data_IF_833992206720
#
_entry.id   IF_833992206720
#
_cell.length_a   1.000
_cell.length_b   1.000
_cell.length_c   1.000
_cell.angle_alpha   90.00
_cell.angle_beta   90.00
_cell.angle_gamma   90.00
#
_symmetry.space_group_name_H-M   'P 1'
#
loop_
_entity.id
_entity.type
_entity.pdbx_description
1 polymer ?
#
# COMPACT_ATOMS: atom_id res chain seq x y z
N UNK A 1 -16.51 19.12 -6.06
CA UNK A 1 -16.47 18.99 -5.08
C UNK A 1 -15.52 18.16 -4.47
N UNK A 2 -15.43 18.34 -3.57
CA UNK A 2 -14.05 17.05 -2.57
C UNK A 2 -14.50 15.77 -3.16
N UNK A 3 -13.31 15.02 -3.45
CA UNK A 3 -13.64 13.35 -3.58
C UNK A 3 -14.20 12.88 -2.17
N UNK A 4 -15.17 11.82 -2.46
CA UNK A 4 -15.35 10.99 -1.21
C UNK A 4 -14.35 10.02 -0.95
N UNK A 5 -13.59 10.13 -0.23
CA UNK A 5 -13.17 8.68 0.31
C UNK A 5 -13.28 7.64 1.75
N UNK A 6 -13.52 6.59 1.80
CA UNK A 6 -13.71 6.11 2.33
C UNK A 6 -12.58 5.06 3.35
N UNK A 7 -12.28 5.40 4.29
CA UNK A 7 -11.41 4.92 4.86
C UNK A 7 -11.57 3.76 6.16
N UNK A 8 -10.85 2.74 6.42
CA UNK A 8 -11.60 1.47 7.14
C UNK A 8 -10.81 1.84 8.29
N UNK A 9 -11.06 1.50 9.47
CA UNK A 9 -10.18 1.67 10.83
C UNK A 9 -9.10 0.34 11.24
N UNK A 10 -9.51 -0.74 10.47
CA UNK A 10 -8.06 -1.92 9.89
C UNK A 10 -8.87 -2.69 11.55
N UNK A 11 -7.44 -3.31 12.14
CA UNK A 11 -7.75 -4.47 13.20
C UNK A 11 -8.04 -3.38 14.24
N UNK A 12 -9.20 -3.38 15.23
CA UNK A 12 -9.17 -2.68 16.33
C UNK A 12 -8.40 -3.09 17.52
N UNK A 13 -7.80 -3.81 17.65
CA UNK A 13 -6.59 -3.91 18.92
C UNK A 13 -5.61 -3.51 18.39
N UNK A 14 -5.33 -2.72 17.06
CA UNK A 14 -3.92 -1.92 16.42
C UNK A 14 -4.29 -0.81 16.47
N UNK A 15 -3.16 0.41 15.70
CA UNK A 15 -3.30 1.76 15.82
C UNK A 15 -4.30 2.41 14.94
N UNK A 16 -4.90 1.68 14.20
CA UNK A 16 -6.11 1.76 12.97
C UNK A 16 -6.67 3.22 13.51
N UNK A 17 -7.75 2.93 14.46
CA UNK A 17 -8.29 3.85 14.77
C UNK A 17 -8.06 5.27 15.32
N UNK A 18 -7.29 5.09 16.25
CA UNK A 18 -5.70 6.09 16.94
C UNK A 18 -5.28 6.69 15.75
N UNK A 19 -4.54 6.15 14.28
CA UNK A 19 -3.98 7.21 13.66
C UNK A 19 -5.03 7.47 12.42
N UNK A 20 -6.45 7.25 12.68
CA UNK A 20 -7.30 7.76 11.62
C UNK A 20 -8.12 8.98 12.56
N UNK A 21 -8.15 8.55 13.34
CA UNK A 21 -8.65 9.91 14.56
C UNK A 21 -8.03 11.07 14.70
N UNK A 22 -6.58 10.61 14.89
CA UNK A 22 -5.62 11.79 14.56
C UNK A 22 -5.48 12.70 13.17
N UNK A 23 -5.86 11.75 12.00
CA UNK A 23 -5.45 12.18 10.79
C UNK A 23 -6.65 13.08 10.48
N UNK A 24 -7.95 12.93 10.89
CA UNK A 24 -9.26 13.74 10.75
C UNK A 24 -9.26 15.12 11.56
N UNK A 25 -8.00 15.23 12.36
CA UNK A 25 -8.02 16.53 13.09
C UNK A 25 -7.48 17.41 11.99
N UNK A 26 -6.72 16.73 11.18
CA UNK A 26 -5.79 17.61 10.09
C UNK A 26 -6.62 18.64 9.31
N UNK A 27 -6.38 19.64 8.54
CA UNK A 27 -6.91 20.57 8.15
C UNK A 27 -6.40 20.37 6.70
N UNK A 28 -5.33 19.99 6.33
CA UNK A 28 -5.25 19.04 4.90
C UNK A 28 -5.97 18.37 4.29
N UNK A 29 -6.13 17.26 5.68
CA UNK A 29 -7.52 16.24 5.33
C UNK A 29 -8.64 16.59 4.79
N UNK A 30 -9.04 17.81 6.13
CA UNK A 30 -10.41 18.31 5.90
C UNK A 30 -10.80 18.80 4.46
N UNK A 31 -9.34 19.71 4.02
CA UNK A 31 -9.71 20.37 2.80
C UNK A 31 -9.43 19.56 1.81
N UNK A 32 -8.80 18.40 1.44
CA UNK A 32 -8.81 17.58 0.32
C UNK A 32 -9.60 16.37 0.07
N UNK A 33 -10.72 16.06 0.82
CA UNK A 33 -11.87 15.09 0.73
C UNK A 33 -12.78 15.20 1.70
N UNK A 34 -14.01 14.59 1.00
CA UNK A 34 -15.05 13.91 2.51
C UNK A 34 -14.93 12.55 2.59
N UNK A 35 -14.32 12.28 3.95
CA UNK A 35 -13.92 11.42 4.66
C UNK A 35 -15.04 10.08 4.76
N UNK A 36 -15.46 8.74 4.57
CA UNK A 36 -16.48 8.00 4.82
C UNK A 36 -16.06 7.15 5.53
N UNK A 37 -15.81 7.34 6.87
CA UNK A 37 -15.21 5.94 7.95
C UNK A 37 -16.50 4.57 8.08
N UNK A 38 -15.43 3.76 8.12
CA UNK A 38 -16.48 2.45 7.86
C UNK A 38 -15.34 1.42 9.21
N UNK A 39 -16.37 0.90 10.43
CA UNK A 39 -15.12 0.24 11.32
C UNK A 39 -15.71 0.22 12.71
N UNK A 40 -15.11 0.04 13.61
CA UNK A 40 -15.43 -0.22 15.16
C UNK A 40 -15.46 1.65 15.46
N UNK A 41 -16.87 2.21 15.21
CA UNK A 41 -16.84 3.78 15.44
C UNK A 41 -16.32 3.69 17.21
N UNK A 42 -17.03 2.86 17.75
CA UNK A 42 -16.83 3.02 19.61
C UNK A 42 -14.77 2.96 20.00
N UNK A 43 -14.21 2.37 18.45
CA UNK A 43 -12.62 2.39 19.14
C UNK A 43 -11.94 4.09 18.69
N UNK A 44 -12.51 4.39 17.46
CA UNK A 44 -12.10 6.34 17.03
C UNK A 44 -12.98 6.79 17.48
N UNK A 45 -14.39 6.68 18.27
CA UNK A 45 -14.53 7.96 19.64
C UNK A 45 -13.37 7.48 20.91
N UNK A 46 -12.67 6.60 21.15
CA UNK A 46 -12.41 6.17 22.36
C UNK A 46 -10.71 6.90 22.29
N UNK A 47 -10.55 7.65 20.83
CA UNK A 47 -9.55 8.56 20.51
C UNK A 47 -9.91 10.44 20.42
N UNK A 48 -10.70 10.52 20.75
CA UNK A 48 -11.56 11.93 21.19
C UNK A 48 -11.73 11.93 19.61
N UNK A 49 -12.60 11.22 18.62
CA UNK A 49 -12.68 11.57 17.48
C UNK A 49 -15.28 12.43 17.81
N UNK A 50 -15.35 13.30 17.83
CA UNK A 50 -16.51 13.70 17.95
C UNK A 50 -17.07 14.65 16.82
N UNK A 51 -17.05 14.70 15.71
CA UNK A 51 -17.40 14.97 14.72
C UNK A 51 -18.60 14.48 13.42
N UNK A 52 -19.88 15.22 14.30
CA UNK A 52 -21.24 14.91 13.96
C UNK A 52 -21.33 14.92 12.04
N UNK A 53 -20.99 15.43 11.67
CA UNK A 53 -20.50 16.21 10.03
C UNK A 53 -19.59 15.06 8.97
N UNK A 54 -19.02 14.10 9.94
CA UNK A 54 -18.43 13.33 9.01
C UNK A 54 -19.29 11.72 9.22
N UNK A 55 -19.43 11.03 7.63
CA UNK A 55 -20.54 9.99 7.78
C UNK A 55 -19.77 9.10 8.06
N UNK A 56 -20.24 8.06 9.13
CA UNK A 56 -19.85 6.77 9.91
C UNK A 56 -20.88 5.23 9.42
N UNK A 57 -19.99 5.06 8.75
CA UNK A 57 -20.58 3.14 8.67
C UNK A 57 -20.15 2.64 10.00
N UNK A 58 -20.73 1.85 10.85
CA UNK A 58 -20.23 1.19 12.33
C UNK A 58 -20.48 -0.42 11.98
N UNK A 59 -19.34 -1.23 11.83
CA UNK A 59 -19.06 -2.23 12.20
C UNK A 59 -18.19 -2.88 13.38
N UNK A 60 -19.28 -2.86 14.47
CA UNK A 60 -18.92 -3.27 15.85
C UNK A 60 -18.40 -4.31 16.22
N UNK A 61 -17.05 -4.33 17.12
CA UNK A 61 -16.45 -5.85 17.15
C UNK A 61 -16.73 -6.51 18.38
N UNK A 62 -18.13 -5.95 18.75
CA UNK A 62 -19.22 -6.63 19.95
C UNK A 62 -18.61 -6.21 21.11
N UNK A 63 -19.35 -6.46 22.13
CA UNK A 63 -19.18 -5.78 24.16
C UNK A 63 -17.58 -6.65 24.50
N UNK A 64 -17.45 -7.48 24.15
CA UNK A 64 -16.32 -8.41 24.52
C UNK A 64 -14.91 -7.85 24.67
N UNK A 65 -14.33 -6.70 23.28
CA UNK A 65 -13.72 -6.53 22.84
C UNK A 65 -13.49 -5.32 23.56
N UNK A 66 -13.94 -4.69 24.18
CA UNK A 66 -13.63 -3.36 25.39
C UNK A 66 -12.34 -3.47 26.32
N UNK A 67 -12.46 -4.76 26.63
CA UNK A 67 -10.72 -5.11 27.23
C UNK A 67 -9.68 -4.81 25.89
N UNK A 68 -8.98 -4.10 26.12
CA UNK A 68 -7.82 -3.33 25.16
C UNK A 68 -6.62 -4.38 25.51
N UNK A 69 -6.30 -5.54 24.48
CA UNK A 69 -5.61 -6.17 24.87
C UNK A 69 -4.97 -6.34 23.24
N UNK A 70 -3.52 -5.43 22.73
CA UNK A 70 -3.03 -5.12 22.23
C UNK A 70 -2.67 -6.68 21.12
N UNK A 71 -3.44 -7.72 20.60
CA UNK A 71 -2.99 -8.94 20.08
C UNK A 71 -4.57 -9.19 19.26
N UNK A 72 -4.08 -10.11 18.22
CA UNK A 72 -4.86 -10.62 17.34
C UNK A 72 -6.12 -11.50 18.13
N UNK A 73 -7.18 -11.11 17.32
CA UNK A 73 -8.34 -11.62 17.80
C UNK A 73 -8.94 -12.32 16.98
N UNK A 74 -10.62 -13.01 16.79
CA UNK A 74 -11.17 -13.42 15.68
C UNK A 74 -12.05 -12.20 15.40
N UNK A 75 -12.54 -11.22 16.39
CA UNK A 75 -13.42 -10.36 16.41
C UNK A 75 -13.11 -9.11 15.52
N UNK A 76 -11.50 -8.66 15.91
CA UNK A 76 -10.95 -7.37 15.19
C UNK A 76 -10.99 -8.07 13.53
N UNK A 77 -10.81 -9.41 13.52
CA UNK A 77 -10.92 -9.98 12.03
C UNK A 77 -11.47 -10.02 11.55
N UNK A 78 -13.14 -10.43 11.75
CA UNK A 78 -14.46 -10.30 11.35
C UNK A 78 -14.72 -8.88 11.21
N UNK A 79 -14.60 -7.55 11.90
CA UNK A 79 -14.43 -6.54 11.92
C UNK A 79 -13.97 -5.71 10.74
N UNK A 80 -12.99 -6.18 11.15
CA UNK A 80 -11.96 -5.51 10.11
C UNK A 80 -12.18 -5.91 8.57
N UNK A 81 -12.03 -7.15 8.21
CA UNK A 81 -12.36 -7.62 6.57
C UNK A 81 -14.12 -7.41 6.03
N UNK A 82 -15.29 -6.75 7.32
CA UNK A 82 -16.30 -6.53 6.57
C UNK A 82 -16.59 -5.49 6.51
N UNK A 83 -15.70 -4.36 7.42
CA UNK A 83 -15.09 -2.95 6.98
C UNK A 83 -14.34 -2.65 5.27
N UNK A 84 -13.78 -3.72 5.21
CA UNK A 84 -13.34 -3.63 3.82
C UNK A 84 -14.18 -4.07 2.70
N UNK A 85 -15.40 -4.86 3.16
CA UNK A 85 -15.54 -5.34 2.15
C UNK A 85 -16.63 -4.29 1.34
N UNK A 86 -17.43 -3.81 2.88
CA UNK A 86 -18.26 -2.49 2.58
C UNK A 86 -17.37 -1.25 1.95
N UNK A 87 -16.23 -1.07 2.21
CA UNK A 87 -15.48 -0.25 1.42
C UNK A 87 -14.97 -0.21 -0.21
N UNK A 88 -15.22 -1.75 -0.09
CA UNK A 88 -14.65 -1.92 -1.65
C UNK A 88 -15.67 -2.20 -2.29
N UNK A 89 -17.05 -2.37 -2.02
CA UNK A 89 -18.08 -2.83 -2.35
C UNK A 89 -18.69 -1.09 -3.00
N UNK A 90 -18.55 0.09 -1.93
CA UNK A 90 -18.74 1.64 -2.36
C UNK A 90 -18.07 2.20 -3.50
N UNK A 91 -16.61 1.57 -3.12
CA UNK A 91 -15.84 1.85 -4.51
C UNK A 91 -16.25 1.47 -5.90
N UNK A 92 -15.78 0.07 -5.74
CA UNK A 92 -17.31 -0.62 -7.15
C UNK A 92 -18.14 -0.14 -7.80
N UNK A 93 -19.27 0.29 -7.19
CA UNK A 93 -20.00 1.06 -7.33
C UNK A 93 -19.71 2.67 -7.88
N UNK A 94 -18.71 3.31 -7.66
CA UNK A 94 -18.56 4.55 -7.84
C UNK A 94 -19.27 5.36 -6.67
N UNK A 95 -19.19 4.89 -5.48
CA UNK A 95 -20.19 5.82 -4.63
C UNK A 95 -19.17 6.87 -3.62
N UNK A 96 -17.97 6.26 -3.69
CA UNK A 96 -16.59 6.65 -3.49
C UNK A 96 -16.23 6.91 -4.05
N UNK A 97 -14.48 7.64 -4.10
CA UNK A 97 -13.86 7.89 -5.10
C UNK A 97 -12.52 7.38 -4.97
N UNK A 98 -12.62 6.52 -3.98
CA UNK A 98 -11.05 5.89 -3.12
C UNK A 98 -11.53 5.65 -1.79
N UNK A 99 -10.43 4.62 -1.73
CA UNK A 99 -10.45 3.72 -0.27
C UNK A 99 -8.85 4.06 0.46
N UNK A 100 -8.64 4.26 1.70
CA UNK A 100 -7.83 4.26 2.41
C UNK A 100 -7.52 3.01 3.79
N UNK A 101 -7.26 2.08 3.53
CA UNK A 101 -7.19 1.20 4.27
C UNK A 101 -6.21 1.67 6.01
N UNK A 102 -6.88 1.23 6.69
CA UNK A 102 -5.64 1.25 7.84
C UNK A 102 -5.18 -0.15 8.13
N UNK A 103 -4.03 -0.15 9.18
CA UNK A 103 -3.54 -1.61 9.01
C UNK A 103 -4.13 -2.71 9.58
N UNK A 104 -4.51 -4.11 8.96
CA UNK A 104 -5.05 -5.21 9.64
C UNK A 104 -3.78 -6.43 9.99
N UNK A 105 -4.55 -7.08 10.97
CA UNK A 105 -3.71 -8.28 10.93
C UNK A 105 -4.04 -9.45 10.48
N UNK A 106 -3.08 -10.37 9.97
CA UNK A 106 -3.34 -11.22 9.18
C UNK A 106 -3.42 -12.52 10.22
N UNK A 107 -2.64 -12.23 11.12
CA UNK A 107 -3.05 -13.54 12.34
C UNK A 107 -4.71 -13.40 12.78
N UNK A 108 -5.27 -12.35 12.94
CA UNK A 108 -6.62 -11.76 13.44
C UNK A 108 -7.43 -12.38 12.03
N UNK A 109 -7.44 -11.89 10.83
CA UNK A 109 -8.22 -13.15 9.82
C UNK A 109 -8.09 -14.53 9.75
N UNK A 110 -6.68 -15.02 9.61
CA UNK A 110 -6.80 -16.29 10.05
C UNK A 110 -7.69 -16.89 11.23
N UNK A 111 -7.61 -15.90 12.27
CA UNK A 111 -8.63 -16.62 13.35
C UNK A 111 -10.01 -16.60 13.09
N UNK A 112 -10.11 -15.48 12.48
CA UNK A 112 -11.61 -15.27 11.70
C UNK A 112 -12.06 -16.36 10.53
N UNK A 113 -10.85 -17.13 10.14
CA UNK A 113 -11.56 -18.33 9.00
C UNK A 113 -10.86 -17.51 7.52
N UNK A 114 -10.78 -16.54 7.48
CA UNK A 114 -10.45 -15.36 6.52
C UNK A 114 -9.16 -16.43 5.36
N UNK A 115 -9.22 -16.47 4.58
CA UNK A 115 -8.30 -16.94 3.73
C UNK A 115 -7.31 -16.03 3.04
N UNK A 116 -7.55 -14.75 2.70
CA UNK A 116 -6.84 -13.70 1.96
C UNK A 116 -5.83 -13.45 2.66
N UNK A 117 -4.14 -13.46 1.96
CA UNK A 117 -3.30 -12.98 3.11
C UNK A 117 -3.02 -11.40 3.15
N UNK A 118 -3.77 -10.73 2.72
CA UNK A 118 -3.84 -9.64 2.98
C UNK A 118 -5.14 -8.25 2.42
N UNK A 119 -5.25 -7.32 2.16
CA UNK A 119 -5.86 -6.43 1.37
C UNK A 119 -5.33 -6.41 -0.07
N UNK A 120 -4.02 -6.39 -0.48
CA UNK A 120 -3.90 -6.74 -1.97
C UNK A 120 -4.48 -7.85 -2.58
N UNK A 121 -4.25 -9.12 -2.29
CA UNK A 121 -5.05 -10.49 -2.32
C UNK A 121 -5.95 -10.59 -2.37
N UNK A 122 -6.78 -10.08 -1.32
CA UNK A 122 -8.15 -9.92 -1.51
C UNK A 122 -8.56 -8.85 -2.49
N UNK A 123 -8.22 -7.89 -2.38
CA UNK A 123 -8.95 -7.00 -3.88
C UNK A 123 -8.39 -8.15 -4.86
N UNK A 124 -7.19 -8.25 -5.05
CA UNK A 124 -6.71 -9.04 -6.97
C UNK A 124 -7.72 -10.09 -6.80
N UNK A 125 -8.07 -10.87 -6.33
CA UNK A 125 -8.72 -12.20 -6.04
C UNK A 125 -10.31 -11.53 -6.21
N UNK A 126 -11.03 -10.76 -5.34
CA UNK A 126 -12.18 -10.37 -5.21
C UNK A 126 -12.93 -9.66 -6.47
N UNK A 127 -11.86 -8.72 -7.39
CA UNK A 127 -11.86 -7.83 -8.47
C UNK A 127 -11.58 -8.64 -9.92
N UNK A 128 -10.51 -9.80 -9.96
CA UNK A 128 -9.78 -10.06 -10.68
C UNK A 128 -8.98 -8.94 -11.29
N UNK A 129 -8.12 -8.43 -10.27
CA UNK A 129 -6.91 -7.61 -11.01
C UNK A 129 -5.72 -8.24 -10.64
N UNK A 130 -5.66 -9.37 -11.18
CA UNK A 130 -4.11 -10.19 -11.04
C UNK A 130 -3.12 -9.54 -10.74
N UNK A 131 -3.13 -8.06 -11.95
CA UNK A 131 -1.93 -7.45 -11.93
C UNK A 131 -1.86 -6.37 -11.23
N UNK A 132 -2.67 -6.10 -10.69
CA UNK A 132 -2.51 -4.73 -9.91
C UNK A 132 -1.10 -4.84 -8.81
N UNK A 133 -0.04 -3.23 -8.92
CA UNK A 133 0.73 -3.10 -7.99
C UNK A 133 0.82 -2.95 -7.01
N UNK A 134 1.52 -3.21 -6.57
CA UNK A 134 2.36 -2.63 -5.08
C UNK A 134 3.41 -1.30 -5.65
N UNK A 135 3.16 -0.69 -5.10
CA UNK A 135 3.65 0.80 -5.19
C UNK A 135 4.20 1.48 -3.84
N UNK A 136 5.22 1.84 -3.56
CA UNK A 136 5.30 2.50 -2.50
C UNK A 136 6.07 4.00 -2.92
N UNK A 137 5.25 5.10 -2.22
CA UNK A 137 5.46 6.53 -2.46
C UNK A 137 5.79 7.23 -1.69
N UNK A 138 7.14 7.89 -1.34
CA UNK A 138 7.20 8.94 -0.05
C UNK A 138 7.78 10.43 -1.23
N UNK A 139 8.15 11.39 -0.34
CA UNK A 139 8.47 12.70 -1.09
C UNK A 139 9.17 12.64 -2.35
N UNK A 140 10.40 11.79 -2.33
CA UNK A 140 11.73 11.86 -3.13
C UNK A 140 11.65 10.04 -3.94
N UNK A 141 10.39 9.55 -3.89
CA UNK A 141 11.07 7.89 -3.95
C UNK A 141 9.61 7.09 -4.85
N UNK A 142 9.61 7.15 -5.57
CA UNK A 142 8.63 5.64 -6.32
C UNK A 142 9.20 4.22 -6.79
N UNK A 143 8.36 3.41 -5.23
CA UNK A 143 8.97 2.03 -5.87
C UNK A 143 8.44 1.36 -6.12
N UNK A 144 8.16 0.55 -6.91
CA UNK A 144 7.20 -0.76 -7.16
C UNK A 144 8.18 -2.08 -6.91
N UNK A 145 7.18 -3.37 -6.81
CA UNK A 145 7.73 -4.55 -6.60
C UNK A 145 7.53 -5.86 -7.78
N UNK A 146 8.04 -6.21 -7.75
CA UNK A 146 7.84 -7.73 -8.88
C UNK A 146 7.60 -8.72 -8.29
N UNK A 147 8.30 -8.96 -7.09
CA UNK A 147 7.48 -10.12 -5.62
C UNK A 147 7.52 -9.50 -4.47
N UNK A 148 6.15 -10.11 -3.97
CA UNK A 148 5.78 -9.54 -2.21
C UNK A 148 6.37 -9.98 -1.48
N UNK A 149 5.38 -10.42 -0.61
CA UNK A 149 5.21 -11.14 0.59
C UNK A 149 5.81 -12.69 0.87
N UNK A 150 6.78 -13.42 0.00
CA UNK A 150 6.77 -15.02 -0.01
C UNK A 150 8.40 -15.03 0.12
N UNK A 151 8.60 -16.46 0.69
CA UNK A 151 9.72 -16.62 1.26
C UNK A 151 11.34 -15.99 0.50
N UNK A 152 12.33 -16.15 0.32
CA UNK A 152 13.38 -15.04 -0.27
C UNK A 152 13.95 -16.68 -1.59
N UNK A 153 13.70 -17.62 -1.08
CA UNK A 153 13.92 -18.64 -2.04
C UNK A 153 13.05 -19.40 -2.97
N UNK A 154 12.09 -18.03 -3.23
CA UNK A 154 11.00 -18.83 -4.28
C UNK A 154 11.17 -17.05 -4.76
N UNK A 155 12.13 -16.27 -4.63
CA UNK A 155 11.65 -14.90 -5.54
C UNK A 155 11.80 -15.72 -7.11
N UNK A 156 13.29 -16.26 -7.30
CA UNK A 156 13.51 -16.58 -8.40
C UNK A 156 12.60 -17.16 -9.57
N UNK A 157 11.57 -18.26 -8.99
CA UNK A 157 10.82 -18.62 -9.28
C UNK A 157 9.19 -17.73 -10.23
N UNK A 158 9.45 -17.26 -8.80
CA UNK A 158 7.90 -15.83 -9.52
C UNK A 158 8.58 -14.76 -10.70
N UNK A 159 9.55 -14.57 -10.77
CA UNK A 159 9.90 -13.85 -11.84
C UNK A 159 10.28 -13.86 -13.15
N UNK A 160 9.33 -14.11 -13.78
CA UNK A 160 9.29 -14.46 -15.17
C UNK A 160 9.08 -13.02 -16.08
N UNK A 161 9.17 -13.53 -17.61
CA UNK A 161 9.16 -12.19 -18.47
C UNK A 161 7.73 -11.77 -18.45
N UNK A 162 6.39 -12.53 -18.20
CA UNK A 162 5.05 -12.00 -17.85
C UNK A 162 5.10 -10.63 -16.91
N UNK A 163 5.36 -11.60 -15.92
CA UNK A 163 5.67 -10.78 -14.65
C UNK A 163 6.73 -9.75 -14.31
N UNK A 164 7.32 -9.49 -15.13
CA UNK A 164 8.41 -8.35 -15.43
C UNK A 164 7.58 -7.40 -16.22
N UNK A 165 7.49 -7.53 -17.41
CA UNK A 165 6.65 -7.31 -18.22
C UNK A 165 5.30 -6.37 -17.85
N UNK A 166 4.80 -7.20 -16.90
CA UNK A 166 3.52 -6.73 -16.57
C UNK A 166 3.67 -5.66 -15.28
N UNK A 167 4.88 -5.50 -14.64
CA UNK A 167 5.14 -4.45 -13.58
C UNK A 167 5.82 -3.49 -14.34
N UNK A 168 6.13 -3.88 -15.30
CA UNK A 168 7.08 -2.70 -15.99
C UNK A 168 6.17 -1.64 -16.80
N UNK A 169 5.10 -2.16 -17.68
CA UNK A 169 3.85 -1.45 -17.77
C UNK A 169 3.20 -1.03 -17.20
N UNK A 170 2.79 -1.39 -15.74
CA UNK A 170 2.03 -0.65 -14.85
C UNK A 170 2.75 -0.04 -14.22
N UNK A 171 4.09 0.08 -13.75
CA UNK A 171 4.41 1.33 -13.25
C UNK A 171 4.74 2.43 -13.67
N UNK A 172 5.40 2.13 -15.24
CA UNK A 172 4.96 3.38 -16.47
C UNK A 172 3.74 4.36 -15.97
N UNK A 173 2.86 3.68 -16.67
CA UNK A 173 1.47 4.05 -16.41
C UNK A 173 1.10 4.75 -14.79
N UNK A 174 1.22 4.14 -13.76
CA UNK A 174 1.26 4.76 -12.36
C UNK A 174 2.13 5.91 -12.31
N UNK A 175 3.60 6.31 -12.88
CA UNK A 175 3.88 7.21 -13.09
C UNK A 175 3.89 8.20 -13.99
N UNK A 176 2.69 8.56 -14.91
CA UNK A 176 1.90 9.58 -15.38
C UNK A 176 0.66 9.90 -14.52
N UNK A 177 0.36 9.74 -13.37
CA UNK A 177 -0.43 9.83 -12.69
C UNK A 177 0.00 11.23 -11.52
N UNK A 178 1.49 10.57 -11.23
CA UNK A 178 2.06 11.45 -9.84
C UNK A 178 2.89 12.55 -11.00
N UNK A 179 3.33 13.63 -10.25
CA UNK A 179 4.58 14.09 -10.41
C UNK A 179 6.17 13.97 -10.32
N UNK A 180 6.41 13.47 -11.86
CA UNK A 180 7.81 12.94 -11.75
C UNK A 180 8.55 13.79 -12.93
N UNK A 181 9.79 14.13 -12.49
CA UNK A 181 10.37 15.22 -13.67
C UNK A 181 10.93 14.36 -14.39
N UNK A 182 11.36 12.81 -13.70
CA UNK A 182 12.61 12.50 -15.04
C UNK A 182 11.09 10.66 -14.86
N UNK A 183 10.69 10.59 -16.29
CA UNK A 183 9.77 9.31 -16.16
C UNK A 183 11.01 8.20 -16.80
N UNK A 184 12.23 7.84 -16.56
CA UNK A 184 13.21 7.79 -16.61
C UNK A 184 13.24 6.18 -15.36
N UNK A 185 13.23 4.57 -15.65
CA UNK A 185 13.19 3.64 -14.37
C UNK A 185 14.11 3.23 -14.38
N UNK A 186 14.64 2.51 -13.32
CA UNK A 186 15.47 2.05 -12.72
C UNK A 186 14.98 0.06 -12.57
N UNK A 187 15.71 -0.84 -12.77
CA UNK A 187 15.32 -2.13 -12.67
C UNK A 187 16.42 -2.74 -11.37
N UNK A 188 16.09 -3.40 -10.40
CA UNK A 188 17.31 -3.91 -9.59
C UNK A 188 17.25 -5.43 -10.15
N UNK A 189 18.47 -6.03 -10.17
CA UNK A 189 18.39 -7.13 -10.55
C UNK A 189 18.65 -8.04 -9.24
N UNK A 190 18.01 -9.24 -9.75
CA UNK A 190 17.44 -10.17 -8.51
C UNK A 190 18.98 -10.36 -7.64
N UNK A 191 20.16 -11.07 -8.84
CA UNK A 191 21.48 -11.72 -8.49
C UNK A 191 22.29 -10.17 -8.39
N UNK A 192 23.31 -10.51 -7.24
CA UNK A 192 24.55 -9.91 -7.24
C UNK A 192 25.05 -9.98 -8.69
N UNK A 193 25.85 -8.58 -9.21
CA UNK A 193 26.95 -8.38 -10.03
C UNK A 193 25.64 -8.50 -11.66
N UNK A 194 24.12 -8.60 -11.26
CA UNK A 194 23.11 -9.17 -12.88
C UNK A 194 23.73 -10.64 -13.02
N UNK A 195 24.40 -11.71 -11.76
CA UNK A 195 24.75 -12.79 -12.63
C UNK A 195 25.56 -13.36 -13.10
N UNK A 196 26.56 -12.26 -13.11
CA UNK A 196 27.74 -12.12 -14.11
C UNK A 196 27.76 -12.65 -15.60
N UNK A 197 26.73 -11.70 -16.52
CA UNK A 197 26.71 -12.67 -17.44
C UNK A 197 25.77 -14.08 -17.40
N UNK A 198 25.65 -14.48 -16.60
CA UNK A 198 25.21 -16.48 -16.51
C UNK A 198 25.90 -16.98 -16.12
N UNK A 199 27.21 -16.65 -15.62
CA UNK A 199 28.29 -17.19 -15.04
C UNK A 199 28.01 -17.56 -13.22
N UNK A 200 27.15 -17.00 -12.80
CA UNK A 200 26.54 -18.29 -11.59
C UNK A 200 24.92 -18.05 -11.54
N UNK A 201 24.32 -17.40 -11.98
CA UNK A 201 22.94 -17.06 -12.29
C UNK A 201 22.29 -16.42 -13.47
N UNK A 202 20.99 -16.71 -14.12
CA UNK A 202 20.61 -16.82 -15.35
C UNK A 202 19.34 -15.87 -15.41
N UNK A 203 18.84 -15.59 -14.19
CA UNK A 203 17.78 -14.54 -14.27
C UNK A 203 17.60 -13.68 -15.06
N UNK A 204 18.99 -12.70 -15.05
CA UNK A 204 18.75 -11.45 -15.48
C UNK A 204 18.99 -11.86 -17.46
N UNK A 205 19.84 -12.70 -17.85
CA UNK A 205 19.86 -13.08 -19.15
C UNK A 205 18.72 -13.35 -19.95
N UNK A 206 18.23 -14.66 -19.47
CA UNK A 206 17.29 -15.61 -19.87
C UNK A 206 16.00 -14.85 -19.45
N UNK A 207 15.38 -14.13 -18.51
CA UNK A 207 14.27 -13.68 -18.49
C UNK A 207 13.80 -11.97 -17.92
N UNK A 208 14.50 -11.45 -17.75
CA UNK A 208 14.50 -9.73 -17.29
C UNK A 208 15.59 -9.41 -18.25
N UNK A 209 16.38 -9.43 -19.00
CA UNK A 209 16.98 -8.54 -20.08
C UNK A 209 15.98 -8.57 -21.16
N UNK A 210 15.47 -9.74 -21.36
CA UNK A 210 14.27 -10.03 -22.93
C UNK A 210 13.20 -8.80 -22.50
N UNK A 211 12.63 -9.29 -21.30
CA UNK A 211 11.30 -8.68 -21.12
C UNK A 211 11.46 -7.24 -21.04
N UNK A 212 12.88 -6.27 -20.45
CA UNK A 212 13.08 -5.19 -20.75
C UNK A 212 13.41 -4.52 -22.12
N UNK A 213 14.03 -5.56 -23.05
CA UNK A 213 13.81 -4.89 -24.30
C UNK A 213 12.95 -3.91 -24.89
N UNK A 214 11.65 -4.26 -24.32
CA UNK A 214 10.42 -3.62 -24.94
C UNK A 214 10.40 -1.97 -24.49
N UNK A 215 11.12 -1.82 -22.87
CA UNK A 215 11.21 -0.48 -22.87
C UNK A 215 12.01 0.60 -22.86
N UNK A 216 12.50 1.21 -23.63
CA UNK A 216 13.46 2.38 -23.55
C UNK A 216 13.90 3.21 -22.61
N UNK A 217 13.05 3.41 -21.23
CA UNK A 217 13.36 4.22 -20.28
C UNK A 217 13.38 3.38 -18.90
N UNK A 218 13.79 1.94 -19.04
CA UNK A 218 13.94 0.95 -18.17
C UNK A 218 15.24 0.80 -18.28
N UNK A 219 16.30 0.46 -17.30
CA UNK A 219 17.50 0.57 -17.09
C UNK A 219 17.54 -0.41 -15.75
N UNK A 220 18.24 -1.72 -15.98
CA UNK A 220 18.75 -2.88 -15.63
C UNK A 220 19.73 -2.41 -14.98
N UNK A 221 20.40 -2.55 -13.45
CA UNK A 221 21.49 -2.39 -12.88
C UNK A 221 21.38 -3.39 -11.21
N UNK A 222 22.99 -3.73 -11.02
CA UNK A 222 23.19 -4.42 -9.96
C UNK A 222 22.09 -3.60 -8.98
N UNK A 223 21.98 -4.29 -7.70
CA UNK A 223 20.94 -3.98 -6.36
C UNK A 223 21.54 -2.79 -6.27
N UNK A 224 22.73 -3.08 -5.32
CA UNK A 224 23.50 -2.09 -4.88
C UNK A 224 23.95 -0.78 -5.71
N UNK A 225 24.40 -0.40 -6.96
CA UNK A 225 24.68 0.72 -7.30
C UNK A 225 22.98 0.89 -7.85
N UNK A 226 22.10 0.15 -7.91
CA UNK A 226 20.71 0.87 -8.71
C UNK A 226 19.81 1.77 -7.33
N UNK A 227 19.94 1.82 -6.21
CA UNK A 227 19.78 2.54 -5.44
C UNK A 227 20.60 3.79 -5.03
N UNK A 228 22.23 3.77 -5.31
CA UNK A 228 22.92 4.92 -4.93
C UNK A 228 22.73 5.57 -6.20
N UNK A 229 22.74 5.00 -7.77
CA UNK A 229 21.99 6.41 -8.79
C UNK A 229 20.42 6.64 -8.73
N UNK A 230 19.62 6.09 -7.82
CA UNK A 230 18.58 6.50 -7.50
C UNK A 230 17.99 7.89 -7.08
N UNK A 231 19.02 7.84 -5.98
CA UNK A 231 18.95 8.93 -5.27
C UNK A 231 19.61 10.39 -5.71
N UNK A 232 20.54 9.71 -6.93
CA UNK A 232 21.12 11.35 -7.92
C UNK A 232 20.11 11.91 -8.39
N UNK A 233 18.75 11.52 -8.48
CA UNK A 233 17.70 12.40 -9.10
C UNK A 233 17.32 11.77 -10.63
N UNK A 234 18.39 10.84 -11.02
CA UNK A 234 18.19 10.55 -12.54
C UNK A 234 16.93 10.10 -13.51
N UNK A 235 16.47 9.16 -12.13
CA UNK A 235 15.18 8.62 -12.71
C UNK A 235 14.06 8.90 -11.50
N UNK A 236 12.63 8.70 -12.42
CA UNK A 236 11.60 8.88 -11.23
C UNK A 236 10.94 8.17 -11.07
N UNK A 237 11.65 6.55 -11.04
CA UNK A 237 10.93 5.46 -10.57
C UNK A 237 11.93 4.40 -10.47
N UNK A 238 11.70 3.48 -9.21
CA UNK A 238 12.85 2.18 -9.22
C UNK A 238 12.01 1.07 -9.01
N UNK A 239 11.97 0.13 -9.42
CA UNK A 239 11.45 -1.38 -9.17
C UNK A 239 12.25 -2.35 -8.76
N UNK A 240 11.97 -2.84 -7.83
CA UNK A 240 12.81 -3.89 -7.20
C UNK A 240 12.41 -5.04 -7.33
N UNK A 241 13.44 -6.31 -7.36
CA UNK A 241 12.49 -7.33 -7.44
C UNK A 241 12.08 -8.38 -6.92
N UNK A 242 11.96 -7.96 -5.29
CA UNK A 242 11.62 -8.59 -3.63
C UNK A 242 11.58 -7.23 -3.10
N UNK A 243 10.54 -7.64 -1.71
CA UNK A 243 10.34 -6.94 -0.50
C UNK A 243 11.67 -6.19 -0.06
N UNK A 244 12.75 -7.05 0.56
CA UNK A 244 13.22 -6.19 1.07
C UNK A 244 14.31 -5.59 0.56
N UNK A 245 14.77 -5.80 -0.72
CA UNK A 245 15.22 -4.96 -1.58
C UNK A 245 14.67 -3.75 -1.98
N UNK A 246 13.52 -3.51 -1.49
CA UNK A 246 13.08 -2.17 -2.30
C UNK A 246 12.84 -1.70 -0.39
N UNK A 247 12.48 -2.31 0.58
CA UNK A 247 11.27 -1.61 1.73
C UNK A 247 12.72 -1.16 2.66
N UNK A 248 14.06 -2.30 2.34
CA UNK A 248 15.17 -1.74 3.37
C UNK A 248 16.02 -0.37 3.38
N UNK A 249 16.30 0.09 1.81
CA UNK A 249 16.27 1.20 1.27
C UNK A 249 15.34 2.50 1.18
N UNK A 250 14.17 2.00 1.12
CA UNK A 250 13.03 2.55 0.97
C UNK A 250 12.78 3.26 2.33
N UNK A 251 12.87 2.40 3.47
CA UNK A 251 12.37 3.14 5.05
C UNK A 251 14.04 3.94 5.37
N UNK A 252 14.83 3.42 5.25
CA UNK A 252 16.29 4.23 5.84
C UNK A 252 16.52 5.68 5.04
N UNK A 253 16.18 5.44 3.56
CA UNK A 253 16.52 6.95 2.65
C UNK A 253 15.12 7.71 2.83
N UNK A 254 13.97 7.45 3.53
CA UNK A 254 12.98 8.21 3.38
C UNK A 254 12.87 9.03 4.76
N UNK A 255 12.86 10.17 4.27
CA UNK A 255 12.65 11.22 5.07
C UNK A 255 11.23 11.81 5.91
N UNK A 256 10.78 10.94 5.13
CA UNK A 256 8.99 11.68 4.69
C UNK A 256 8.19 10.26 4.98
N UNK A 257 6.78 10.37 5.55
CA UNK A 257 5.79 9.59 5.31
C UNK A 257 5.75 8.28 3.78
N UNK A 258 5.79 7.15 4.27
CA UNK A 258 5.71 6.49 3.04
C UNK A 258 3.96 5.90 3.23
N UNK A 259 3.54 6.13 1.91
CA UNK A 259 2.35 5.10 1.35
C UNK A 259 2.61 4.61 0.72
N UNK A 260 1.84 3.26 0.85
CA UNK A 260 1.69 2.02 0.08
C UNK A 260 0.05 1.92 -1.35
N UNK A 261 0.37 1.94 -2.22
CA UNK A 261 -0.28 2.35 -3.56
C UNK A 261 -0.40 1.40 -4.43
N UNK A 262 -2.21 0.35 -4.18
CA UNK A 262 -2.31 -0.57 -4.91
C UNK A 262 -2.82 0.05 -5.84
N UNK A 263 -1.73 -0.40 -7.36
CA UNK A 263 -2.28 0.69 -8.45
C UNK A 263 -3.00 -0.46 -9.76
N UNK A 264 -3.47 0.02 -10.37
CA UNK A 264 -4.50 -1.43 -11.22
C UNK A 264 -5.64 -2.20 -10.73
N UNK A 265 -5.98 -1.68 -10.04
CA UNK A 265 -7.42 -1.66 -9.79
C UNK A 265 -8.49 -0.93 -10.06
N UNK A 266 -9.90 -1.16 -10.14
CA UNK A 266 -10.71 -0.22 -10.86
C UNK A 266 -11.14 0.84 -10.05
N UNK A 267 -10.30 1.04 -8.63
CA UNK A 267 -10.57 1.93 -8.23
C UNK A 267 -9.43 2.98 -7.60
N UNK A 268 -9.22 3.74 -7.01
CA UNK A 268 -8.65 4.03 -6.20
C UNK A 268 -7.85 3.18 -4.70
N UNK A 269 -6.82 3.02 -4.45
CA UNK A 269 -7.01 2.31 -2.85
C UNK A 269 -5.09 2.93 -2.58
N UNK A 270 -5.06 3.46 -1.35
CA UNK A 270 -3.77 3.51 -1.03
C UNK A 270 -3.90 3.33 0.79
N UNK A 271 -2.87 3.12 1.60
CA UNK A 271 -2.25 2.98 2.80
C UNK A 271 -1.30 3.55 3.43
N UNK A 272 -1.48 3.33 4.67
CA UNK A 272 0.11 3.24 5.80
C UNK A 272 0.77 2.35 5.11
N UNK A 273 2.23 2.60 4.78
CA UNK A 273 2.89 1.37 4.59
C UNK A 273 3.48 0.65 6.04
N UNK A 274 2.80 0.55 7.59
CA UNK A 274 3.07 0.34 8.59
C UNK A 274 2.05 -0.78 8.76
N UNK A 275 2.59 -1.47 9.42
CA UNK A 275 1.87 -2.87 10.66
C UNK A 275 0.44 -1.70 11.55
N UNK A 276 0.24 -2.81 12.25
CA UNK A 276 -0.93 -2.83 13.30
C UNK A 276 0.04 -2.09 14.87
N UNK A 277 0.89 -2.43 14.91
CA UNK A 277 2.08 -2.13 15.90
C UNK A 277 1.19 -2.30 16.90
N UNK A 278 0.99 -3.09 17.61
CA UNK A 278 0.43 -3.85 18.85
C UNK A 278 1.02 -3.00 20.05
N UNK A 279 2.11 -2.96 19.83
CA UNK A 279 3.45 -2.43 21.01
C UNK A 279 3.02 -1.35 21.46
N UNK A 280 2.30 -0.36 20.75
CA UNK A 280 2.11 1.01 21.37
C UNK A 280 0.34 1.32 21.39
N UNK A 281 -0.18 0.35 20.56
CA UNK A 281 -2.18 0.45 20.48
C UNK A 281 -2.10 0.97 21.88
N UNK A 282 -3.02 1.63 21.63
CA UNK A 282 -4.20 1.95 23.26
C UNK A 282 -3.07 3.30 23.92
N UNK A 283 -1.70 3.65 23.49
CA UNK A 283 -1.44 4.56 24.41
C UNK A 283 -1.04 6.06 23.68
N UNK A 284 -1.65 6.62 22.83
CA UNK A 284 -2.31 7.53 22.32
C UNK A 284 -0.94 8.32 21.61
N UNK A 285 0.01 7.21 21.69
CA UNK A 285 1.18 7.46 21.02
C UNK A 285 1.55 7.82 19.69
N UNK A 286 0.93 6.93 18.81
CA UNK A 286 1.05 6.63 17.20
C UNK A 286 1.15 7.67 16.47
N UNK A 287 2.10 7.75 15.52
CA UNK A 287 2.48 8.65 14.56
C UNK A 287 1.28 8.41 13.37
N UNK A 288 0.18 9.56 12.82
CA UNK A 288 -0.58 9.98 12.32
C UNK A 288 -0.01 10.12 10.71
N UNK A 289 0.99 10.44 10.89
CA UNK A 289 1.62 11.42 9.44
C UNK A 289 1.54 10.48 8.35
N UNK A 290 1.78 8.75 8.19
CA UNK A 290 1.71 8.15 6.75
C UNK A 290 0.14 7.22 6.92
N UNK A 291 -0.60 8.30 7.57
CA UNK A 291 -2.24 7.90 7.62
C UNK A 291 -2.51 9.10 6.73
N UNK A 292 -2.36 10.20 7.21
CA UNK A 292 -2.26 11.70 6.73
C UNK A 292 -2.37 11.99 5.53
N UNK A 293 -0.67 11.43 5.08
CA UNK A 293 0.38 10.98 3.62
C UNK A 293 -1.03 10.37 3.03
N UNK A 294 -1.58 8.92 3.11
CA UNK A 294 -2.15 8.13 2.39
C UNK A 294 -3.81 8.88 1.64
N UNK A 295 -4.13 9.31 2.54
CA UNK A 295 -5.66 9.78 1.87
C UNK A 295 -5.42 11.18 1.11
N UNK A 296 -4.45 11.91 1.66
CA UNK A 296 -3.99 13.33 0.66
C UNK A 296 -3.40 12.47 -0.41
N UNK A 297 -2.96 11.69 -0.78
CA UNK A 297 -2.64 10.96 -2.16
C UNK A 297 -3.58 10.05 -2.54
N UNK A 298 -4.43 9.61 -1.85
CA UNK A 298 -5.61 8.83 -2.56
C UNK A 298 -6.91 10.24 -3.17
N UNK A 299 -6.87 11.18 -2.41
CA UNK A 299 -8.22 12.35 -2.58
C UNK A 299 -7.22 12.62 -3.66
N UNK A 300 -5.61 13.20 -3.92
CA UNK A 300 -5.29 13.94 -4.97
C UNK A 300 -5.42 13.05 -6.78
N UNK A 301 -5.23 11.73 -6.51
CA UNK A 301 -5.29 10.36 -7.70
C UNK A 301 -6.68 10.42 -7.93
N UNK A 302 -7.75 10.81 -7.20
CA UNK A 302 -9.27 10.80 -7.26
C UNK A 302 -9.62 11.68 -7.59
N UNK A 303 -9.23 12.81 -7.86
CA UNK A 303 -9.36 14.16 -8.52
C UNK A 303 -9.09 14.02 -10.25
N UNK A 304 -7.82 14.01 -10.39
CA UNK A 304 -6.69 13.06 -11.70
C UNK A 304 -8.17 11.70 -12.28
N UNK A 305 -8.13 10.64 -11.99
CA UNK A 305 -9.17 9.91 -12.65
C UNK A 305 -9.82 10.31 -13.27
N UNK A 306 -10.78 11.56 -13.17
CA UNK A 306 -11.92 11.93 -13.62
C UNK A 306 -11.83 12.87 -14.67
N UNK A 307 -10.80 13.28 -15.39
CA UNK A 307 -10.10 14.08 -16.31
C UNK A 307 -9.73 12.79 -17.37
#
# INVERSE_FOLDING_TARGET
>A
MKPKIAITLGDSAGIGAEITAKALKSVFVRKACTPIIIGDIASLKSYGFNDKKVYCIDVPVGKKLKTKLPRPTKAGGVASFKALQIASELAFEGKVNGIVTAPICKKSWHLAGIKFTGHTDYFRKTFNYPDALMIFISKNINCALVTEHMPLSEVSNFITKKKVTAVCKNFQKALKLIPVKNPKILFCAVNPHMGDEGAFATEEEKTIKPALKKFRNVTLLPSDSAWQKYIQGKFGGIICSYHDQALIPLKTLSKSPVVHWTYGLPFIRTSPAHGTAFDIAGKGIADASSMIQAILFCAKLSVKSKK
#
